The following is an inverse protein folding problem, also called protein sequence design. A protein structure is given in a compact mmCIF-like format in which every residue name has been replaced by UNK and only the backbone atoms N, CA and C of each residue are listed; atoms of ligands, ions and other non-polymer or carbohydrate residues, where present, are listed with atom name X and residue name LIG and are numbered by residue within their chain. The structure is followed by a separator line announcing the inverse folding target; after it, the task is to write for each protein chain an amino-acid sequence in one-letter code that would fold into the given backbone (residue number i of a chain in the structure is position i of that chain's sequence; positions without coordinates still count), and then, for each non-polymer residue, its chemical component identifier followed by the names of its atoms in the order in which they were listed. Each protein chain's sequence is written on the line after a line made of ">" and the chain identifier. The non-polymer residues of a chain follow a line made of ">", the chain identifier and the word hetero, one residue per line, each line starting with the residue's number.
data_IF_108249234904
#
_entry.id   IF_108249234904
#
_cell.length_a   1.000
_cell.length_b   1.000
_cell.length_c   1.000
_cell.angle_alpha   90.00
_cell.angle_beta   90.00
_cell.angle_gamma   90.00
#
_symmetry.space_group_name_H-M   'P 1'
#
loop_
_entity.id
_entity.type
_entity.pdbx_description
1 polymer ?
#
# COMPACT_ATOMS: atom_id res chain seq x y z
N UNK A 1 23.68 22.48 -6.48
CA UNK A 1 22.98 21.72 -7.49
C UNK A 1 21.85 21.36 -7.09
N UNK A 2 20.64 20.85 -7.31
CA UNK A 2 19.47 19.91 -7.17
C UNK A 2 20.25 18.35 -8.06
N UNK A 3 20.15 17.25 -7.20
CA UNK A 3 20.27 15.92 -7.68
C UNK A 3 18.65 15.51 -8.34
N UNK A 4 19.17 15.35 -9.80
CA UNK A 4 18.00 14.76 -10.34
C UNK A 4 18.37 13.52 -11.02
N UNK A 5 19.24 12.71 -10.71
CA UNK A 5 19.26 11.00 -11.12
C UNK A 5 18.34 10.50 -9.79
N UNK A 6 17.73 11.20 -8.81
CA UNK A 6 17.59 9.98 -8.12
C UNK A 6 15.86 10.57 -7.45
N UNK A 7 14.86 9.80 -6.87
CA UNK A 7 13.90 10.22 -6.27
C UNK A 7 14.22 10.87 -4.58
N UNK A 8 14.05 12.08 -4.84
CA UNK A 8 14.65 12.59 -3.05
C UNK A 8 13.59 13.35 -2.84
N UNK A 9 13.81 14.07 -1.69
CA UNK A 9 12.77 14.89 -1.04
C UNK A 9 13.36 15.99 -0.25
N UNK A 10 12.90 17.25 -0.10
CA UNK A 10 13.42 18.33 0.33
C UNK A 10 12.10 18.89 1.25
N UNK A 11 11.49 17.54 1.95
CA UNK A 11 10.58 17.93 3.11
C UNK A 11 10.76 17.12 4.09
N UNK A 12 10.09 17.32 5.60
CA UNK A 12 10.17 16.78 6.66
C UNK A 12 10.25 15.09 6.24
N UNK A 13 10.83 14.40 7.11
CA UNK A 13 10.47 12.90 6.77
C UNK A 13 10.26 12.56 5.13
N UNK A 14 11.73 12.68 4.51
CA UNK A 14 11.11 12.25 2.80
C UNK A 14 11.33 10.65 3.26
N UNK A 15 11.66 9.92 4.02
CA UNK A 15 11.79 8.44 3.63
C UNK A 15 10.35 8.36 4.02
N UNK A 16 9.25 8.89 4.23
CA UNK A 16 8.00 8.35 4.17
C UNK A 16 7.87 7.74 2.91
N UNK A 17 7.49 8.41 1.85
CA UNK A 17 7.18 8.03 0.72
C UNK A 17 7.63 6.85 0.03
N UNK A 18 9.16 6.55 0.53
CA UNK A 18 9.83 5.33 0.12
C UNK A 18 9.28 4.37 0.92
N UNK A 19 8.78 3.95 1.91
CA UNK A 19 7.97 2.79 2.16
C UNK A 19 6.04 2.93 2.22
N UNK A 20 5.76 3.98 2.35
CA UNK A 20 4.21 4.29 2.15
C UNK A 20 4.09 4.04 1.00
N UNK A 21 4.53 4.40 -0.42
CA UNK A 21 3.92 4.02 -1.70
C UNK A 21 4.01 2.47 -1.98
N UNK A 22 5.39 1.62 -1.73
CA UNK A 22 5.41 0.23 -1.09
C UNK A 22 4.51 -0.34 -1.12
N UNK A 23 4.14 0.22 0.24
CA UNK A 23 3.53 -0.65 1.32
C UNK A 23 1.63 -0.36 0.88
N UNK A 24 1.13 0.70 0.25
CA UNK A 24 -0.22 0.85 0.20
C UNK A 24 -0.66 0.74 -1.51
N UNK A 25 0.26 0.61 -2.34
CA UNK A 25 0.07 0.24 -3.76
C UNK A 25 0.27 -1.49 -4.26
N UNK A 26 1.42 -1.96 -3.69
CA UNK A 26 1.54 -3.02 -3.98
C UNK A 26 1.91 -4.20 -2.90
N UNK A 27 1.98 -3.73 -1.74
CA UNK A 27 2.16 -5.22 -0.43
C UNK A 27 0.74 -5.42 -0.09
N UNK A 28 -0.36 -4.11 0.24
CA UNK A 28 -1.28 -4.04 1.20
C UNK A 28 -2.83 -4.31 0.26
N UNK A 29 -2.68 -3.63 -1.06
CA UNK A 29 -3.54 -4.28 -1.80
C UNK A 29 -4.01 -5.85 -1.59
N UNK A 30 -2.94 -6.89 -1.66
CA UNK A 30 -2.97 -8.26 -2.24
C UNK A 30 -4.13 -8.65 -0.70
N UNK A 31 -3.19 -8.19 0.54
CA UNK A 31 -3.92 -8.86 1.85
C UNK A 31 -5.19 -8.39 1.77
N UNK A 32 -5.66 -7.32 1.21
CA UNK A 32 -7.09 -6.52 1.32
C UNK A 32 -7.61 -7.05 0.15
N UNK A 33 -7.48 -7.45 -1.19
CA UNK A 33 -8.09 -7.89 -1.57
C UNK A 33 -8.51 -9.68 -1.13
N UNK A 34 -7.67 -10.24 -0.21
CA UNK A 34 -7.49 -11.36 -0.09
C UNK A 34 -8.93 -11.55 1.22
N UNK A 35 -8.88 -10.25 2.07
CA UNK A 35 -9.56 -10.04 2.80
C UNK A 35 -11.59 -9.72 2.24
N UNK A 36 -11.32 -8.88 1.58
CA UNK A 36 -12.62 -8.58 0.81
C UNK A 36 -12.92 -10.29 0.16
N UNK A 37 -12.14 -10.58 -0.82
CA UNK A 37 -12.68 -11.93 -1.18
C UNK A 37 -12.82 -12.89 -0.46
N UNK A 38 -12.74 -13.56 0.69
CA UNK A 38 -13.07 -14.01 1.81
C UNK A 38 -14.49 -13.41 2.47
N UNK A 39 -14.66 -12.49 2.62
CA UNK A 39 -16.12 -11.90 3.26
C UNK A 39 -16.66 -11.84 1.79
N UNK A 40 -16.68 -11.70 0.74
CA UNK A 40 -17.47 -12.25 -0.95
C UNK A 40 -18.02 -13.40 -0.73
N UNK A 41 -16.98 -14.23 -0.51
CA UNK A 41 -17.18 -15.67 -0.78
C UNK A 41 -17.34 -16.43 0.55
N UNK A 42 -18.04 -15.84 1.57
CA UNK A 42 -18.64 -16.67 3.06
C UNK A 42 -19.78 -16.63 2.54
N UNK A 43 -19.95 -17.69 2.44
CA UNK A 43 -21.74 -18.73 2.11
C UNK A 43 -22.21 -18.28 3.58
N UNK A 44 -23.87 -18.28 3.36
CA UNK A 44 -24.72 -17.49 4.46
C UNK A 44 -24.18 -18.65 6.00
N UNK A 45 -24.03 -17.89 6.75
CA UNK A 45 -24.65 -18.40 7.75
C UNK A 45 -26.06 -18.10 7.45
N UNK A 46 -27.17 -18.80 6.94
CA UNK A 46 -28.38 -19.28 7.14
C UNK A 46 -28.69 -19.99 8.32
N UNK A 47 -29.01 -18.98 9.56
CA UNK A 47 -29.95 -19.33 10.46
C UNK A 47 -31.02 -18.73 10.33
#
# INVERSE_FOLDING_TARGET
>A
MVDITQLTGDYAASWLPWIMIPLIFYILPFPVFAIVFLWIQKEGSEE
#
